data_IF_873495483327
#
_entry.id   IF_873495483327
#
_cell.length_a   1.000
_cell.length_b   1.000
_cell.length_c   1.000
_cell.angle_alpha   90.00
_cell.angle_beta   90.00
_cell.angle_gamma   90.00
#
_symmetry.space_group_name_H-M   'P 1'
#
loop_
_entity.id
_entity.type
_entity.pdbx_description
1 polymer ?
#
# COMPACT_ATOMS: atom_id res chain seq x y z
N UNK A 1 6.03 2.04 -0.38
CA UNK A 1 5.30 2.50 -1.67
C UNK A 1 6.26 2.96 -2.57
N UNK A 2 6.41 4.33 -2.53
CA UNK A 2 6.53 5.12 -3.45
C UNK A 2 8.04 4.48 -3.83
N UNK A 3 9.08 3.55 -3.79
CA UNK A 3 9.92 3.58 -4.32
C UNK A 3 9.79 2.61 -5.54
N UNK A 4 8.43 1.65 -5.17
CA UNK A 4 7.79 1.07 -6.09
C UNK A 4 7.19 1.67 -7.21
N UNK A 5 6.04 2.38 -7.25
CA UNK A 5 5.48 3.75 -7.44
C UNK A 5 6.01 4.17 -8.64
N UNK A 6 7.60 4.71 -8.70
CA UNK A 6 8.84 5.67 -8.93
C UNK A 6 10.15 4.64 -9.68
N UNK A 7 9.75 3.81 -9.43
CA UNK A 7 10.83 2.54 -9.65
C UNK A 7 12.32 3.22 -9.73
N UNK A 8 12.06 3.79 -8.05
CA UNK A 8 13.91 4.32 -7.54
C UNK A 8 13.78 3.42 -6.69
N UNK A 9 15.48 3.21 -6.43
CA UNK A 9 15.89 2.64 -5.31
C UNK A 9 16.64 3.87 -4.29
N UNK A 10 16.83 4.62 -4.93
CA UNK A 10 17.70 5.45 -4.09
C UNK A 10 16.91 5.25 -2.50
N UNK A 11 17.91 5.75 -1.22
CA UNK A 11 17.46 6.40 -0.33
C UNK A 11 16.53 7.30 0.04
N UNK A 12 16.89 8.43 -0.56
CA UNK A 12 16.04 9.72 -0.45
C UNK A 12 14.95 9.07 -1.14
N UNK A 13 14.01 7.92 -1.75
CA UNK A 13 13.00 7.84 -1.94
C UNK A 13 12.23 7.33 -1.04
N UNK A 14 13.16 6.74 -0.03
CA UNK A 14 12.45 6.19 1.68
C UNK A 14 12.04 6.99 2.27
N UNK A 15 11.19 6.95 3.08
CA UNK A 15 10.65 7.83 4.61
C UNK A 15 11.19 6.62 5.34
N UNK A 16 11.59 7.57 6.70
CA UNK A 16 11.51 6.40 7.79
C UNK A 16 10.19 6.14 8.64
N UNK A 17 9.24 7.01 8.29
CA UNK A 17 7.97 7.07 9.10
C UNK A 17 7.22 7.03 7.46
N UNK A 18 5.34 7.24 8.07
CA UNK A 18 4.51 7.20 7.12
C UNK A 18 4.88 7.92 6.09
N UNK A 19 4.73 7.32 4.81
CA UNK A 19 5.18 8.35 3.49
C UNK A 19 3.01 8.26 2.84
N UNK A 20 3.22 9.68 3.25
CA UNK A 20 1.60 10.51 1.94
C UNK A 20 2.12 9.92 0.53
N UNK A 21 1.08 9.43 -0.33
CA UNK A 21 1.02 9.21 -1.46
C UNK A 21 0.04 9.95 -2.61
N UNK A 22 -0.37 10.45 -1.63
CA UNK A 22 -1.36 11.50 -2.40
C UNK A 22 -0.71 12.63 -3.25
N UNK A 23 0.46 12.92 -3.72
CA UNK A 23 1.31 13.25 -4.33
C UNK A 23 1.70 12.31 -6.06
N UNK A 24 1.17 10.99 -5.55
CA UNK A 24 1.51 10.41 -6.64
C UNK A 24 0.59 10.43 -7.83
N UNK A 25 1.01 10.55 -8.92
CA UNK A 25 -0.26 10.66 -10.29
C UNK A 25 -0.38 9.30 -11.19
N UNK A 26 -1.88 9.35 -11.28
CA UNK A 26 -2.25 8.02 -11.93
C UNK A 26 -1.77 6.74 -12.81
N UNK A 27 -0.38 7.19 -13.45
CA UNK A 27 0.70 5.55 -13.51
C UNK A 27 1.16 5.48 -13.03
N UNK A 28 1.54 6.48 -11.58
CA UNK A 28 2.42 5.72 -10.65
C UNK A 28 1.55 5.31 -9.51
N UNK A 29 0.47 5.32 -8.95
CA UNK A 29 -0.59 4.53 -8.06
C UNK A 29 -0.68 3.63 -9.06
N UNK A 30 -1.07 3.54 -9.87
CA UNK A 30 -1.51 2.07 -11.27
C UNK A 30 0.23 1.03 -10.90
N UNK A 31 1.20 1.80 -10.71
CA UNK A 31 1.79 0.97 -10.75
C UNK A 31 1.87 -0.16 -9.43
N UNK A 32 1.40 1.20 -8.31
CA UNK A 32 1.90 0.53 -7.00
C UNK A 32 0.63 -0.95 -7.04
N UNK A 33 -0.76 -0.62 -7.58
CA UNK A 33 -1.99 -1.38 -7.47
C UNK A 33 -0.88 -2.67 -7.93
N UNK A 34 -0.13 -2.27 -9.02
CA UNK A 34 0.39 -4.25 -10.11
C UNK A 34 0.85 -4.96 -9.02
N UNK A 35 1.92 -3.97 -8.43
CA UNK A 35 2.68 -4.52 -7.38
C UNK A 35 2.37 -5.25 -6.33
N UNK A 36 0.96 -4.53 -5.83
CA UNK A 36 0.52 -4.75 -4.26
C UNK A 36 -0.63 -6.24 -4.89
N UNK A 37 -0.93 -6.61 -5.94
CA UNK A 37 -1.49 -7.96 -6.35
C UNK A 37 -0.25 -8.77 -7.20
N UNK A 38 0.72 -8.62 -7.45
CA UNK A 38 1.93 -9.62 -7.44
C UNK A 38 2.28 -10.02 -5.83
N UNK A 39 2.22 -8.85 -5.01
CA UNK A 39 2.80 -9.19 -4.01
C UNK A 39 1.73 -10.22 -3.02
N UNK A 40 0.23 -9.53 -2.86
CA UNK A 40 -0.57 -10.81 -2.79
C UNK A 40 -0.25 -12.38 -3.39
N UNK A 41 -0.36 -12.06 -4.18
CA UNK A 41 -0.14 -13.93 -5.06
C UNK A 41 1.27 -14.25 -4.25
N UNK A 42 2.11 -13.57 -4.10
CA UNK A 42 3.07 -14.63 -3.96
C UNK A 42 3.66 -14.74 -2.36
N UNK A 43 3.07 -13.56 -1.62
CA UNK A 43 3.28 -13.57 -0.08
C UNK A 43 1.92 -13.83 0.47
N UNK A 44 2.69 -14.34 2.17
CA UNK A 44 1.01 -13.90 2.73
C UNK A 44 0.93 -12.92 3.35
N UNK A 45 -0.08 -12.31 3.08
CA UNK A 45 -0.38 -11.04 4.22
C UNK A 45 -0.68 -11.16 5.53
N UNK A 46 0.30 -10.54 6.31
CA UNK A 46 0.36 -10.11 7.50
C UNK A 46 -0.56 -9.26 8.48
N UNK A 47 -1.13 -8.14 7.57
CA UNK A 47 -2.26 -7.08 8.32
C UNK A 47 -2.23 -5.82 7.57
N UNK A 48 -2.36 -4.48 7.96
CA UNK A 48 -1.82 -3.21 7.48
C UNK A 48 -1.02 -2.37 8.07
N UNK A 49 -0.36 -1.43 7.52
CA UNK A 49 0.44 -0.50 6.95
C UNK A 49 -0.24 0.49 8.25
N UNK A 50 -0.53 0.82 9.46
CA UNK A 50 -1.47 2.04 9.73
C UNK A 50 -0.92 3.30 9.50
N UNK A 51 -1.71 4.36 9.35
CA UNK A 51 -1.57 5.81 9.30
C UNK A 51 -1.53 6.47 10.67
N UNK A 52 -0.70 7.76 10.52
CA UNK A 52 -0.35 8.06 11.78
C UNK A 52 -1.63 8.41 12.62
N UNK A 53 -1.73 8.00 13.92
CA UNK A 53 -3.13 7.86 14.42
C UNK A 53 -3.98 7.18 14.41
N UNK A 54 -4.30 6.51 13.20
CA UNK A 54 -5.13 5.10 12.88
C UNK A 54 -5.07 3.99 14.51
N UNK A 55 -6.23 3.08 14.61
CA UNK A 55 -6.30 2.48 15.61
C UNK A 55 -5.97 1.01 15.40
N UNK A 56 -4.81 0.30 15.91
CA UNK A 56 -4.84 -1.12 15.42
C UNK A 56 -6.21 -2.10 15.50
N UNK A 57 -6.51 -2.79 14.07
CA UNK A 57 -7.69 -4.10 14.10
C UNK A 57 -7.17 -5.13 14.33
N UNK A 58 -7.83 -6.32 14.55
CA UNK A 58 -7.83 -7.64 14.60
C UNK A 58 -7.82 -7.66 13.06
N UNK A 59 -7.10 -8.12 12.63
CA UNK A 59 -6.85 -8.84 10.85
C UNK A 59 -7.16 -9.95 11.02
N UNK A 60 -8.57 -10.54 10.35
CA UNK A 60 -8.64 -11.47 9.82
C UNK A 60 -9.12 -11.98 9.07
N UNK A 61 -8.73 -13.09 8.05
CA UNK A 61 -8.03 -13.63 6.69
C UNK A 61 -9.80 -12.92 6.18
N UNK A 62 -10.72 -12.63 6.52
CA UNK A 62 -12.45 -12.14 5.57
C UNK A 62 -12.01 -10.41 5.54
N UNK A 63 -11.11 -9.80 6.00
CA UNK A 63 -10.95 -8.65 5.91
C UNK A 63 -10.93 -7.69 4.34
N UNK A 64 -10.43 -8.90 3.54
CA UNK A 64 -9.57 -8.48 2.07
C UNK A 64 -10.53 -8.19 1.54
N UNK A 65 -11.94 -8.32 1.79
CA UNK A 65 -12.84 -8.52 0.52
C UNK A 65 -13.67 -6.69 0.57
N UNK A 66 -13.70 -5.84 1.53
CA UNK A 66 -14.53 -4.67 2.38
C UNK A 66 -14.12 -3.44 1.45
N UNK A 67 -13.09 -3.69 1.87
CA UNK A 67 -11.99 -2.14 1.25
C UNK A 67 -12.12 -1.86 -0.89
N UNK A 68 -12.40 -3.17 -0.97
CA UNK A 68 -13.22 -2.79 -2.52
C UNK A 68 -14.06 -2.56 -2.79
N UNK A 69 -15.24 -2.09 -2.13
CA UNK A 69 -16.83 -2.32 -1.96
C UNK A 69 -16.93 -1.01 -2.04
N UNK A 70 -16.14 0.09 -1.22
CA UNK A 70 -16.18 1.55 -1.27
C UNK A 70 -15.90 2.94 -2.49
N UNK A 71 -15.62 2.41 -3.40
CA UNK A 71 -15.29 3.11 -4.71
C UNK A 71 -16.28 2.64 -5.43
N UNK A 72 -17.96 3.09 -5.28
CA UNK A 72 -19.09 3.09 -6.73
C UNK A 72 -19.61 4.71 -5.63
#
# INVERSE_FOLDING_TARGET
SRGLATFCLDKDALRDEYDDLSDLNAVQMESVREWEMQFKEKYDYVGRLLKPGEEPSEYTDEEDTKDHTKQE
#
